data_IF_157082753509
#
_entry.id   IF_157082753509
#
_cell.length_a   1.000
_cell.length_b   1.000
_cell.length_c   1.000
_cell.angle_alpha   90.00
_cell.angle_beta   90.00
_cell.angle_gamma   90.00
#
_symmetry.space_group_name_H-M   'P 1'
#
loop_
_entity.id
_entity.type
_entity.pdbx_description
1 polymer ?
#
# COMPACT_ATOMS: atom_id res chain seq x y z
N UNK A 1 -9.46 16.41 1.67
CA UNK A 1 -10.22 15.44 2.03
C UNK A 1 -10.10 14.96 3.48
N UNK A 2 -10.96 14.59 4.51
CA UNK A 2 -10.35 14.50 5.37
C UNK A 2 -10.39 12.38 5.93
N UNK A 3 -10.34 12.23 6.67
CA UNK A 3 -9.67 10.79 6.49
C UNK A 3 -10.99 10.07 7.22
N UNK A 4 -11.95 10.58 7.45
CA UNK A 4 -13.37 9.97 7.61
C UNK A 4 -14.09 10.15 6.02
N UNK A 5 -14.04 11.12 5.21
CA UNK A 5 -14.56 11.19 3.91
C UNK A 5 -13.87 9.86 3.07
N UNK A 6 -12.54 9.59 2.74
CA UNK A 6 -11.51 8.90 2.48
C UNK A 6 -12.81 7.22 3.09
N UNK A 7 -12.39 7.11 4.27
CA UNK A 7 -13.06 6.07 4.80
C UNK A 7 -14.66 5.58 4.35
N UNK A 8 -15.24 6.42 4.30
CA UNK A 8 -16.53 6.48 3.83
C UNK A 8 -16.85 6.27 1.89
N UNK A 9 -15.09 6.46 1.16
CA UNK A 9 -15.32 6.19 -0.39
C UNK A 9 -14.77 4.73 -0.36
N UNK A 10 -13.45 4.30 0.80
CA UNK A 10 -13.33 2.56 0.90
C UNK A 10 -14.27 1.86 0.80
N UNK A 11 -15.05 2.08 2.08
CA UNK A 11 -15.97 1.04 2.39
C UNK A 11 -17.85 0.92 1.66
N UNK A 12 -17.63 2.37 0.53
CA UNK A 12 -18.69 2.73 -0.23
C UNK A 12 -18.35 1.22 -1.49
N UNK A 13 -17.30 0.99 -1.77
CA UNK A 13 -16.66 0.32 -2.77
C UNK A 13 -16.29 -1.26 -2.39
N UNK A 14 -15.55 -1.38 -1.45
CA UNK A 14 -14.84 -2.39 -0.59
C UNK A 14 -15.70 -2.87 0.50
N UNK A 15 -15.91 -3.88 0.71
CA UNK A 15 -16.62 -5.13 1.80
C UNK A 15 -15.62 -6.01 2.30
N UNK A 16 -14.86 -6.63 1.38
CA UNK A 16 -13.90 -8.14 1.76
C UNK A 16 -12.91 -7.52 2.85
N UNK A 17 -12.83 -8.25 4.03
CA UNK A 17 -12.60 -7.99 4.72
C UNK A 17 -10.58 -7.94 4.88
N UNK A 18 -10.27 -8.45 3.79
CA UNK A 18 -9.13 -8.86 3.18
C UNK A 18 -8.60 -7.48 2.93
N UNK A 19 -9.06 -7.26 1.50
CA UNK A 19 -9.07 -5.91 1.00
C UNK A 19 -8.74 -4.84 1.77
N UNK A 20 -10.17 -4.70 3.05
CA UNK A 20 -10.12 -3.61 3.43
C UNK A 20 -8.78 -3.76 4.83
N UNK A 21 -8.51 -4.65 5.10
CA UNK A 21 -7.43 -4.66 6.34
C UNK A 21 -6.12 -4.29 5.11
N UNK A 22 -5.81 -4.92 3.88
CA UNK A 22 -4.81 -4.37 3.04
C UNK A 22 -4.92 -3.13 2.74
N UNK A 23 -5.96 -2.12 2.92
CA UNK A 23 -5.95 -0.66 2.48
C UNK A 23 -5.63 -0.06 3.53
N UNK A 24 -6.09 -0.88 4.60
CA UNK A 24 -5.68 -0.47 6.17
C UNK A 24 -4.11 -0.09 6.71
N UNK A 25 -3.29 -1.45 6.00
CA UNK A 25 -1.90 -1.76 6.17
C UNK A 25 -0.85 -0.49 5.64
N UNK A 26 -1.48 -0.54 4.05
CA UNK A 26 -0.85 0.39 3.26
C UNK A 26 -1.03 1.54 4.07
N UNK A 27 -2.43 2.34 4.25
CA UNK A 27 -2.78 3.72 5.40
C UNK A 27 -1.49 4.14 6.23
N UNK A 28 -1.68 2.72 7.01
CA UNK A 28 -0.33 2.97 8.13
C UNK A 28 1.17 3.19 7.33
N UNK A 29 1.60 2.24 6.90
CA UNK A 29 2.63 2.40 6.16
C UNK A 29 2.50 3.47 5.74
N UNK A 30 2.32 4.26 4.67
CA UNK A 30 2.33 5.35 3.68
C UNK A 30 2.07 6.96 5.63
N UNK A 31 1.43 7.07 6.19
CA UNK A 31 1.20 7.47 7.09
C UNK A 31 2.52 7.80 7.82
N UNK A 32 3.18 6.43 8.25
CA UNK A 32 4.27 6.23 8.53
C UNK A 32 5.79 6.94 7.81
N UNK A 33 5.59 6.57 6.57
CA UNK A 33 6.71 7.32 5.96
C UNK A 33 6.44 8.87 5.55
N UNK A 34 4.60 9.34 5.07
CA UNK A 34 4.83 10.81 5.49
C UNK A 34 5.45 11.69 6.36
N UNK A 35 5.38 11.02 7.82
CA UNK A 35 6.02 11.23 8.90
C UNK A 35 7.60 11.17 8.76
N UNK A 36 8.27 10.10 8.76
CA UNK A 36 9.54 9.93 7.89
C UNK A 36 10.03 11.17 7.12
N UNK A 37 9.33 11.27 5.74
CA UNK A 37 10.33 12.04 5.45
C UNK A 37 9.71 13.81 4.98
N UNK A 38 8.85 14.01 6.41
CA UNK A 38 8.24 14.99 6.98
C UNK A 38 7.53 15.49 5.85
N UNK A 39 6.85 15.22 5.23
CA UNK A 39 5.53 15.40 4.16
C UNK A 39 4.14 15.68 5.34
N UNK A 40 3.19 15.75 4.32
CA UNK A 40 1.81 15.56 5.00
C UNK A 40 1.20 14.13 5.29
N UNK A 41 1.84 13.45 6.22
CA UNK A 41 1.13 12.23 6.91
C UNK A 41 -0.62 11.80 6.82
N UNK A 42 -1.19 12.74 6.65
CA UNK A 42 -2.47 12.77 6.11
C UNK A 42 -2.89 11.98 5.12
N UNK A 43 -2.51 13.42 3.80
CA UNK A 43 -2.56 13.09 2.73
C UNK A 43 -2.01 11.53 1.86
N UNK A 44 -0.87 11.23 2.85
CA UNK A 44 -0.12 9.62 2.36
C UNK A 44 -1.25 9.06 2.88
N UNK A 45 -1.65 8.58 4.36
CA UNK A 45 -2.42 8.04 5.10
C UNK A 45 -3.39 7.33 3.93
N UNK A 46 -4.32 9.24 3.44
CA UNK A 46 -5.65 8.80 2.78
C UNK A 46 -5.26 7.77 1.30
N UNK A 47 -4.17 8.52 0.62
CA UNK A 47 -3.52 7.80 -0.28
C UNK A 47 -3.49 6.33 -0.53
N UNK A 48 -2.82 5.79 0.55
CA UNK A 48 -2.76 4.26 1.14
C UNK A 48 -3.79 3.64 1.43
N UNK A 49 -5.12 4.27 1.63
CA UNK A 49 -6.18 3.99 2.38
C UNK A 49 -7.06 3.64 0.98
N UNK A 50 -7.33 4.30 -0.30
CA UNK A 50 -7.96 4.65 -1.20
C UNK A 50 -7.25 4.36 -2.60
N UNK A 51 -6.23 3.34 -2.79
CA UNK A 51 -5.14 2.97 -3.80
C UNK A 51 -5.78 2.11 -4.54
N UNK A 52 -6.37 1.23 -3.67
CA UNK A 52 -7.50 -0.18 -4.14
C UNK A 52 -8.90 0.24 -4.24
N UNK A 53 -9.45 1.39 -3.65
CA UNK A 53 -10.96 1.26 -3.18
C UNK A 53 -11.87 1.06 -3.84
N UNK A 54 -12.02 1.13 -5.08
CA UNK A 54 -12.85 0.54 -6.79
C UNK A 54 -12.70 -1.13 -6.91
N UNK A 55 -11.59 -1.57 -6.39
CA UNK A 55 -10.79 -2.85 -6.78
C UNK A 55 -12.18 -4.04 -7.52
N UNK A 56 -12.35 -3.95 -6.03
CA UNK A 56 -13.58 -4.56 -5.52
C UNK A 56 -15.02 -4.55 -6.15
N UNK A 57 -15.52 -3.29 -6.24
CA UNK A 57 -16.85 -3.45 -6.84
C UNK A 57 -16.44 -2.68 -8.71
N UNK A 58 -15.45 -2.67 -8.91
CA UNK A 58 -15.43 -1.89 -10.40
C UNK A 58 -13.62 -2.99 -10.86
N UNK A 59 -13.65 -4.08 -10.87
CA UNK A 59 -12.00 -4.86 -11.25
C UNK A 59 -12.27 -3.98 -12.81
N UNK A 60 -12.81 -4.01 -13.50
CA UNK A 60 -12.32 -4.07 -14.91
C UNK A 60 -12.16 -2.17 -15.18
N UNK A 61 -12.23 -1.59 -14.16
CA UNK A 61 -12.07 0.00 -14.09
C UNK A 61 -11.53 0.52 -13.37
N UNK A 62 -11.17 -0.63 -12.91
CA UNK A 62 -9.28 0.14 -11.27
C UNK A 62 -8.32 0.61 -12.47
N UNK A 63 -7.83 1.66 -11.84
CA UNK A 63 -7.95 2.55 -10.39
C UNK A 63 -8.98 3.54 -11.20
N UNK A 64 -9.41 3.69 -12.39
CA UNK A 64 -10.30 4.79 -13.11
C UNK A 64 -11.51 5.52 -12.42
N UNK A 65 -12.07 4.31 -11.66
CA UNK A 65 -13.11 5.56 -10.86
C UNK A 65 -12.62 6.57 -9.37
N UNK A 66 -11.42 5.58 -8.83
CA UNK A 66 -11.31 6.06 -7.60
C UNK A 66 -10.65 7.50 -8.01
N UNK A 67 -10.01 7.14 -9.34
CA UNK A 67 -8.81 8.07 -9.90
C UNK A 67 -9.97 9.83 -10.60
N UNK A 68 -11.10 9.57 -11.05
CA UNK A 68 -12.17 10.56 -11.54
C UNK A 68 -12.80 10.99 -10.21
N UNK A 69 -12.95 10.06 -9.37
CA UNK A 69 -13.77 10.67 -8.29
C UNK A 69 -13.13 11.44 -7.38
N UNK A 70 -11.82 11.77 -7.08
CA UNK A 70 -10.95 12.24 -6.21
C UNK A 70 -10.45 13.43 -7.47
N UNK A 71 -10.12 13.42 -8.50
CA UNK A 71 -9.93 14.77 -9.43
C UNK A 71 -11.32 15.67 -9.50
N UNK A 72 -12.55 14.79 -9.62
CA UNK A 72 -13.59 15.67 -9.11
C UNK A 72 -14.06 16.75 -8.33
N UNK A 73 -13.40 15.88 -6.91
CA UNK A 73 -13.46 16.43 -5.61
C UNK A 73 -12.27 17.42 -5.12
N UNK A 74 -10.99 17.60 -6.49
CA UNK A 74 -10.05 18.53 -6.36
C UNK A 74 -8.64 17.82 -5.72
N UNK A 75 -8.96 16.57 -4.73
CA UNK A 75 -7.90 15.55 -4.56
C UNK A 75 -6.82 15.31 -5.66
N UNK A 76 -6.56 16.18 -6.44
CA UNK A 76 -5.14 15.80 -7.57
C UNK A 76 -4.08 15.01 -7.91
N UNK A 77 -3.23 15.94 -5.76
CA UNK A 77 -2.00 14.93 -5.62
C UNK A 77 -2.01 13.24 -5.42
N UNK A 78 -3.42 13.27 -4.92
CA UNK A 78 -4.10 11.61 -4.18
C UNK A 78 -3.95 10.48 -5.61
N UNK A 79 -5.04 11.43 -6.91
CA UNK A 79 -5.70 10.74 -7.82
C UNK A 79 -4.63 10.24 -8.74
N UNK A 80 -3.28 11.21 -8.83
CA UNK A 80 -1.94 11.65 -9.53
C UNK A 80 -0.98 10.17 -8.80
N UNK A 81 -0.84 10.47 -7.63
CA UNK A 81 -0.67 9.00 -6.96
C UNK A 81 -1.11 7.37 -6.92
N UNK A 82 -2.50 7.48 -7.20
CA UNK A 82 -2.96 6.44 -7.54
C UNK A 82 -2.79 5.96 -8.88
N UNK A 83 -2.82 6.87 -9.89
CA UNK A 83 -2.67 7.11 -11.10
C UNK A 83 -1.39 6.08 -11.69
N UNK A 84 -0.67 6.89 -10.72
CA UNK A 84 1.03 6.33 -11.47
C UNK A 84 1.33 4.71 -10.95
N UNK A 85 0.85 4.49 -9.62
CA UNK A 85 0.72 2.98 -8.55
C UNK A 85 0.47 2.15 -9.63
N UNK A 86 -0.56 1.92 -10.64
CA UNK A 86 -1.06 1.58 -12.05
C UNK A 86 -0.35 1.45 -13.16
N UNK A 87 0.94 0.51 -12.75
CA UNK A 87 1.85 0.62 -13.84
C UNK A 87 1.71 0.58 -15.47
N UNK A 88 0.25 -0.05 -15.60
CA UNK A 88 -0.33 -0.44 -16.84
C UNK A 88 -0.38 0.90 -17.72
N UNK A 89 -0.98 2.11 -16.85
CA UNK A 89 -0.72 3.05 -17.29
C UNK A 89 -0.12 4.21 -17.99
N UNK A 90 1.28 3.49 -17.59
CA UNK A 90 2.37 4.29 -17.73
C UNK A 90 2.62 5.78 -17.07
N UNK A 91 1.64 6.46 -16.09
CA UNK A 91 2.10 7.65 -15.36
C UNK A 91 3.60 7.71 -14.98
N UNK A 92 4.00 8.88 -15.05
CA UNK A 92 5.39 9.23 -14.64
C UNK A 92 5.34 9.51 -12.88
N UNK A 93 6.49 9.31 -12.60
CA UNK A 93 6.74 9.06 -11.27
C UNK A 93 7.30 10.56 -10.60
N UNK A 94 6.21 11.77 -10.40
CA UNK A 94 6.52 12.99 -9.97
C UNK A 94 7.59 13.13 -8.65
N UNK A 95 6.56 12.66 -7.97
CA UNK A 95 6.07 12.92 -6.30
C UNK A 95 7.18 12.00 -5.45
N UNK A 96 7.14 11.87 -4.28
CA UNK A 96 7.60 11.46 -3.52
C UNK A 96 6.45 10.56 -2.73
N UNK A 97 5.35 11.21 -3.10
CA UNK A 97 4.15 10.20 -2.87
C UNK A 97 3.93 9.51 -3.71
N UNK A 98 3.89 8.99 -4.85
CA UNK A 98 3.87 8.61 -6.20
C UNK A 98 4.90 7.05 -5.72
N UNK A 99 6.13 7.69 -5.64
CA UNK A 99 7.24 6.47 -5.49
C UNK A 99 6.71 5.85 -3.88
N UNK A 100 6.38 6.31 -3.12
CA UNK A 100 6.27 5.50 -2.07
C UNK A 100 5.11 4.61 -2.26
N UNK A 101 3.65 5.44 -2.79
CA UNK A 101 2.85 4.23 -3.00
C UNK A 101 3.42 3.02 -3.41
N UNK A 102 3.91 3.01 -4.89
CA UNK A 102 4.50 2.11 -5.49
C UNK A 102 5.10 1.19 -4.37
N UNK A 103 6.20 1.71 -3.77
CA UNK A 103 7.02 1.05 -2.86
C UNK A 103 6.54 -0.01 -1.81
N UNK A 104 5.15 0.89 -1.51
CA UNK A 104 5.05 0.54 -0.22
C UNK A 104 3.55 -0.73 -0.36
N UNK A 105 2.82 -0.33 -1.28
CA UNK A 105 1.26 -1.58 -1.37
C UNK A 105 1.84 -2.70 -1.75
N UNK A 106 2.42 -3.43 -2.90
CA UNK A 106 2.61 -4.92 -2.90
C UNK A 106 3.82 -5.21 -1.84
N UNK A 107 4.51 -4.69 -1.94
CA UNK A 107 5.60 -5.09 -0.67
C UNK A 107 5.01 -5.30 1.05
N UNK A 108 3.89 -4.75 1.01
CA UNK A 108 2.99 -4.06 2.97
C UNK A 108 1.94 -5.49 2.42
N UNK A 109 1.19 -5.99 1.52
CA UNK A 109 0.36 -6.88 1.19
C UNK A 109 1.33 -8.05 1.10
N UNK A 110 2.70 -8.65 0.20
CA UNK A 110 3.65 -9.52 0.58
C UNK A 110 4.09 -9.60 2.64
N UNK A 111 4.03 -8.79 3.06
CA UNK A 111 4.67 -8.79 4.35
C UNK A 111 3.21 -9.40 5.26
N UNK A 112 2.14 -9.01 4.82
CA UNK A 112 0.75 -9.39 5.49
C UNK A 112 1.02 -10.84 5.16
N UNK A 113 0.92 -11.34 3.91
CA UNK A 113 0.93 -12.70 3.47
C UNK A 113 1.48 -13.65 4.06
N UNK A 114 3.32 -12.81 4.73
CA UNK A 114 4.22 -13.75 5.61
C UNK A 114 3.60 -13.97 6.81
N UNK A 115 2.63 -12.98 7.22
CA UNK A 115 2.05 -13.47 8.80
C UNK A 115 1.35 -14.46 8.53
N UNK A 116 0.29 -14.44 7.75
CA UNK A 116 -1.02 -15.20 7.57
C UNK A 116 -0.31 -16.64 7.43
N UNK A 117 0.86 -17.44 7.48
CA UNK A 117 1.00 -18.43 7.01
C UNK A 117 2.22 -18.70 8.31
N UNK A 118 2.48 -18.02 9.39
CA UNK A 118 3.00 -18.18 10.79
C UNK A 118 2.22 -18.41 11.99
N UNK A 119 2.24 -18.94 12.75
CA UNK A 119 1.92 -19.02 13.94
C UNK A 119 1.53 -18.44 14.74
N UNK A 120 3.04 -17.66 14.74
CA UNK A 120 3.26 -16.72 15.51
C UNK A 120 3.05 -14.61 14.60
N UNK A 121 2.73 -15.32 13.60
CA UNK A 121 1.90 -14.11 13.14
C UNK A 121 3.43 -13.28 12.20
N UNK A 122 3.43 -11.94 13.12
CA UNK A 122 4.31 -11.04 12.40
C UNK A 122 5.32 -10.87 13.73
N UNK A 123 4.89 -11.30 14.85
CA UNK A 123 5.94 -11.50 15.95
C UNK A 123 7.36 -12.63 15.63
N UNK A 124 8.29 -11.44 15.71
CA UNK A 124 9.73 -12.06 15.22
C UNK A 124 9.66 -12.26 13.47
N UNK A 125 9.11 -11.68 12.54
CA UNK A 125 8.82 -11.56 11.51
C UNK A 125 10.37 -10.56 10.93
N UNK A 126 11.39 -11.25 9.97
CA UNK A 126 12.42 -10.09 9.90
C UNK A 126 12.51 -10.17 8.30
N UNK A 127 13.48 -8.99 8.25
CA UNK A 127 13.36 -8.91 6.98
C UNK A 127 13.89 -10.22 5.93
N UNK A 128 14.99 -11.08 6.73
CA UNK A 128 15.56 -12.17 6.10
C UNK A 128 14.76 -12.77 5.86
N UNK A 129 13.68 -13.14 6.45
CA UNK A 129 12.67 -14.55 5.90
C UNK A 129 11.91 -13.66 4.95
N UNK A 130 11.15 -12.39 5.08
CA UNK A 130 10.59 -11.53 3.88
C UNK A 130 11.10 -11.48 2.40
N UNK A 131 12.96 -11.56 2.68
CA UNK A 131 13.32 -11.69 1.34
C UNK A 131 13.65 -13.33 0.53
N UNK A 132 13.60 -14.07 2.24
CA UNK A 132 13.66 -15.82 1.46
C UNK A 132 12.16 -16.03 0.38
N UNK A 133 11.09 -15.62 1.06
CA UNK A 133 10.15 -15.66 0.40
C UNK A 133 9.45 -15.13 -0.54
N UNK A 134 10.34 -14.15 -0.93
CA UNK A 134 10.41 -13.35 -2.19
C UNK A 134 10.34 -13.95 -3.55
N UNK A 135 11.79 -14.68 -2.78
CA UNK A 135 12.38 -15.42 -4.49
C UNK A 135 11.76 -16.72 -4.15
N UNK A 136 10.46 -17.21 -3.72
CA UNK A 136 9.42 -18.22 -3.65
C UNK A 136 8.09 -17.88 -4.57
N UNK A 137 8.41 -18.16 -5.92
CA UNK A 137 7.63 -17.44 -6.86
C UNK A 137 6.03 -18.13 -6.79
N UNK A 138 5.81 -19.50 -6.41
CA UNK A 138 4.44 -19.79 -5.75
C UNK A 138 3.77 -19.21 -4.83
N UNK A 139 4.43 -18.82 -3.92
CA UNK A 139 4.19 -17.71 -2.58
C UNK A 139 3.48 -16.76 -2.57
N UNK A 140 2.39 -16.34 -2.78
CA UNK A 140 1.60 -14.97 -2.66
C UNK A 140 1.97 -14.81 -4.59
N UNK A 141 1.62 -15.45 -5.44
CA UNK A 141 1.85 -15.84 -6.78
C UNK A 141 1.23 -14.42 -7.48
N UNK A 142 0.26 -13.75 -6.66
CA UNK A 142 -0.38 -12.63 -7.19
C UNK A 142 0.44 -11.07 -7.31
N UNK A 143 1.36 -11.04 -6.41
CA UNK A 143 2.31 -10.26 -5.74
C UNK A 143 3.18 -9.85 -6.91
N UNK A 144 3.05 -8.78 -7.43
CA UNK A 144 3.87 -8.34 -8.83
C UNK A 144 5.51 -7.50 -8.10
N UNK A 145 6.27 -8.67 -8.08
CA UNK A 145 7.34 -8.77 -7.46
C UNK A 145 8.60 -7.72 -8.46
N UNK A 146 8.20 -7.70 -9.71
CA UNK A 146 8.88 -6.78 -10.78
C UNK A 146 8.55 -5.20 -9.91
N UNK A 147 7.32 -4.49 -9.45
CA UNK A 147 6.88 -4.11 -9.00
C UNK A 147 7.49 -3.21 -7.69
N UNK A 148 7.51 -3.94 -6.81
CA UNK A 148 8.22 -4.24 -5.58
C UNK A 148 9.65 -3.15 -6.02
N UNK A 149 10.21 -3.78 -6.74
CA UNK A 149 11.50 -3.78 -7.20
C UNK A 149 11.81 -2.54 -7.70
N UNK A 150 10.88 -2.16 -8.55
CA UNK A 150 10.39 -0.76 -9.15
C UNK A 150 10.83 0.48 -8.65
N UNK A 151 9.86 0.36 -6.91
CA UNK A 151 9.39 1.05 -6.53
C UNK A 151 10.70 1.24 -4.95
N UNK A 152 10.68 0.11 -4.95
CA UNK A 152 12.29 0.14 -3.52
C UNK A 152 13.31 1.35 -4.50
N UNK A 153 13.73 0.63 -5.70
CA UNK A 153 14.60 1.94 -6.74
C UNK A 153 14.01 3.18 -6.76
N UNK A 154 12.28 3.51 -7.29
CA UNK A 154 12.55 4.84 -7.33
C UNK A 154 12.45 5.43 -5.87
N UNK A 155 12.01 5.09 -5.27
CA UNK A 155 11.77 5.87 -3.49
C UNK A 155 13.83 6.26 -3.08
N UNK A 156 14.26 5.37 -3.22
CA UNK A 156 15.82 5.26 -3.34
C UNK A 156 16.22 4.81 -1.55
N UNK A 157 15.37 4.09 -1.42
CA UNK A 157 15.48 2.96 -0.12
C UNK A 157 16.28 1.79 -0.54
N UNK A 158 16.68 1.11 0.49
CA UNK A 158 17.22 -0.74 0.89
C UNK A 158 15.97 -1.32 1.19
N UNK A 159 15.87 -2.32 0.08
CA UNK A 159 15.13 -3.19 0.53
C UNK A 159 14.32 -3.95 1.77
N UNK A 160 16.13 -4.32 2.71
CA UNK A 160 15.92 -4.51 3.92
C UNK A 160 15.78 -3.39 4.70
N UNK A 161 16.02 -2.57 4.73
CA UNK A 161 15.48 -1.22 5.26
C UNK A 161 13.94 -1.41 5.16
N UNK A 162 13.71 -1.13 3.93
CA UNK A 162 12.34 -1.00 3.30
C UNK A 162 11.03 -2.11 4.33
N UNK A 163 11.42 -3.17 4.23
CA UNK A 163 11.05 -4.45 4.90
C UNK A 163 11.23 -4.37 6.42
N UNK A 164 11.93 -4.29 7.11
CA UNK A 164 12.42 -3.89 8.52
C UNK A 164 11.25 -2.37 8.74
N UNK A 165 11.30 -1.72 7.79
CA UNK A 165 10.25 -0.48 8.44
C UNK A 165 9.02 -0.62 8.32
N UNK A 166 8.45 -1.29 7.19
CA UNK A 166 6.87 -1.86 7.00
C UNK A 166 6.52 -3.26 7.84
N UNK A 167 7.49 -3.97 8.41
CA UNK A 167 7.46 -4.80 9.48
C UNK A 167 6.85 -4.25 10.96
N UNK A 168 7.59 -2.69 11.60
CA UNK A 168 7.68 -2.71 12.68
C UNK A 168 6.02 -2.08 12.78
N UNK A 169 5.85 -1.22 12.04
CA UNK A 169 4.78 -0.16 11.05
C UNK A 169 3.49 -1.36 11.36
N UNK A 170 3.60 -2.67 11.13
CA UNK A 170 2.93 -3.55 10.71
C UNK A 170 1.97 -3.82 12.27
N UNK A 171 3.83 -4.18 13.06
CA UNK A 171 3.90 -4.80 14.47
C UNK A 171 3.06 -4.43 15.14
N UNK A 172 3.04 -2.61 15.42
CA UNK A 172 2.93 -1.67 16.22
C UNK A 172 1.63 -1.49 16.08
N UNK A 173 0.75 -1.76 15.06
CA UNK A 173 -0.75 -1.91 14.62
C UNK A 173 -1.55 -3.41 14.99
N UNK A 174 -0.51 -4.38 15.13
CA UNK A 174 -1.15 -6.10 14.93
C UNK A 174 -2.41 -5.83 15.20
N UNK A 175 -2.96 -5.58 16.63
CA UNK A 175 -3.99 -5.57 17.29
C UNK A 175 -5.39 -5.08 15.77
N UNK A 176 -5.07 -3.72 15.75
CA UNK A 176 -5.78 -3.31 14.97
C UNK A 176 -6.17 -4.00 13.04
N UNK A 177 -4.85 -4.55 12.95
CA UNK A 177 -4.68 -5.23 11.74
C UNK A 177 -4.97 -6.83 11.73
N UNK A 178 -5.68 -7.14 12.81
CA UNK A 178 -5.82 -8.47 13.14
C UNK A 178 -4.53 -9.82 12.74
N UNK A 179 -3.33 -9.68 13.09
CA UNK A 179 -1.86 -10.50 12.30
C UNK A 179 -1.33 -10.34 13.59
#
# INVERSE_FOLDING_TARGET
>A
MTRDEARNILESMTKGDSLLRHARSVELVMEAYGKHFGEDSEEWAITGMLHDADYEAYPEEHPNRIVNMLREIGEEKIAHAISAHYTKWGVEYETKLDKALLACDELTGFTIACCQVRPESIEGLTAKSVKKKLKQKSFAAKVERDEIEKGVELLGVDLTEHIEFIIKVLEENRKDLNI
#
